data_IF_498936740890
#
_entry.id   IF_498936740890
#
_cell.length_a   1.000
_cell.length_b   1.000
_cell.length_c   1.000
_cell.angle_alpha   90.00
_cell.angle_beta   90.00
_cell.angle_gamma   90.00
#
_symmetry.space_group_name_H-M   'P 1'
#
loop_
_entity.id
_entity.type
_entity.pdbx_description
1 polymer ?
#
# COMPACT_ATOMS: atom_id res chain seq x y z
N UNK A 1 -19.94 -22.18 7.91
CA UNK A 1 -20.49 -21.48 7.32
C UNK A 1 -18.95 -20.28 6.51
N UNK A 2 -18.53 -20.60 5.71
CA UNK A 2 -17.17 -19.60 5.18
C UNK A 2 -17.59 -18.54 4.52
N UNK A 3 -16.63 -17.33 4.92
CA UNK A 3 -17.75 -15.81 4.40
C UNK A 3 -16.66 -14.91 4.21
N UNK A 4 -15.89 -15.06 4.54
CA UNK A 4 -14.69 -14.37 3.65
C UNK A 4 -13.14 -15.46 3.12
N UNK A 5 -12.60 -15.28 2.29
CA UNK A 5 -11.72 -15.97 1.51
C UNK A 5 -10.87 -14.83 0.81
N UNK A 6 -9.63 -15.65 1.91
CA UNK A 6 -8.12 -14.85 0.76
C UNK A 6 -7.57 -15.36 -0.17
N UNK A 7 -7.28 -14.58 -1.53
CA UNK A 7 -6.85 -14.94 -2.41
C UNK A 7 -5.70 -14.60 -2.88
N UNK A 8 -4.49 -15.45 -2.95
CA UNK A 8 -3.10 -14.58 -3.02
C UNK A 8 -2.92 -14.87 -4.77
N UNK A 9 -3.24 -13.30 -5.55
CA UNK A 9 -3.75 -13.50 -7.37
C UNK A 9 -1.81 -13.40 -7.49
N UNK A 10 -1.47 -12.15 -6.86
CA UNK A 10 0.11 -11.54 -7.22
C UNK A 10 -0.57 -10.36 -8.26
N UNK A 11 -0.69 -10.90 -9.70
CA UNK A 11 -0.28 -9.90 -10.54
C UNK A 11 -1.81 -10.28 -11.46
N UNK A 12 -2.47 -9.70 -12.28
CA UNK A 12 -3.26 -10.13 -13.78
C UNK A 12 -2.58 -10.24 -14.22
N UNK A 13 -1.07 -10.60 -14.61
CA UNK A 13 0.06 -10.55 -15.91
C UNK A 13 0.39 -11.51 -15.87
N UNK A 14 0.26 -12.78 -16.51
CA UNK A 14 0.68 -13.96 -17.41
C UNK A 14 2.47 -13.90 -17.14
N UNK A 15 2.93 -12.81 -17.18
CA UNK A 15 4.68 -12.56 -17.38
C UNK A 15 4.98 -12.81 -15.69
N UNK A 16 4.55 -11.64 -15.20
CA UNK A 16 4.94 -11.95 -13.57
C UNK A 16 3.95 -13.36 -12.43
N UNK A 17 2.99 -13.86 -13.14
CA UNK A 17 2.51 -15.15 -12.27
C UNK A 17 3.39 -16.22 -12.86
N UNK A 18 4.71 -16.29 -14.05
CA UNK A 18 5.42 -17.41 -14.42
C UNK A 18 6.96 -17.13 -13.82
N UNK A 19 6.96 -15.53 -13.73
CA UNK A 19 8.22 -15.34 -12.82
C UNK A 19 8.15 -15.76 -11.22
N UNK A 20 7.02 -15.75 -10.78
CA UNK A 20 6.39 -16.51 -9.33
C UNK A 20 6.09 -17.74 -9.12
N UNK A 21 6.35 -18.32 -10.31
CA UNK A 21 5.72 -20.08 -10.38
C UNK A 21 4.51 -19.94 -9.75
N UNK A 22 3.39 -19.20 -10.30
CA UNK A 22 2.24 -19.40 -9.55
C UNK A 22 0.90 -19.75 -10.54
N UNK A 23 1.42 -21.26 -11.16
CA UNK A 23 1.06 -21.60 -12.32
C UNK A 23 -0.32 -22.30 -12.57
N UNK A 24 -0.86 -22.33 -11.36
CA UNK A 24 -2.05 -22.47 -11.00
C UNK A 24 -3.08 -20.88 -11.44
N UNK A 25 -2.29 -19.77 -11.14
CA UNK A 25 -2.91 -18.20 -11.34
C UNK A 25 -2.77 -18.25 -13.58
N UNK A 26 -2.04 -18.88 -13.95
CA UNK A 26 -1.09 -18.75 -15.16
C UNK A 26 -2.68 -19.74 -15.99
N UNK A 27 -3.06 -20.73 -15.20
CA UNK A 27 -4.16 -21.49 -16.29
C UNK A 27 -5.28 -21.64 -15.89
N UNK A 28 -5.83 -20.12 -15.81
CA UNK A 28 -6.91 -20.35 -15.34
C UNK A 28 -7.12 -18.36 -15.51
N UNK A 29 -8.48 -18.04 -15.91
CA UNK A 29 -8.88 -16.85 -15.85
C UNK A 29 -9.49 -16.37 -14.81
N UNK A 30 -8.87 -15.20 -14.24
CA UNK A 30 -8.80 -14.73 -12.65
C UNK A 30 -9.88 -14.33 -12.36
N UNK A 31 -10.77 -13.57 -13.29
CA UNK A 31 -11.64 -13.00 -13.21
C UNK A 31 -13.14 -13.96 -12.98
N UNK A 32 -12.94 -14.89 -13.89
CA UNK A 32 -14.09 -15.89 -13.73
C UNK A 32 -14.07 -16.41 -12.33
N UNK A 33 -12.61 -16.96 -12.33
CA UNK A 33 -12.11 -17.55 -11.04
C UNK A 33 -12.96 -17.09 -9.59
N UNK A 34 -12.45 -15.72 -9.21
CA UNK A 34 -12.87 -14.69 -8.39
C UNK A 34 -14.40 -14.57 -8.40
N UNK A 35 -15.23 -14.15 -9.46
CA UNK A 35 -16.90 -14.40 -9.45
C UNK A 35 -16.99 -15.96 -9.20
N UNK A 36 -16.59 -16.57 -9.62
CA UNK A 36 -17.29 -18.25 -9.04
C UNK A 36 -17.47 -18.35 -7.45
N UNK A 37 -16.06 -18.15 -6.73
CA UNK A 37 -16.33 -17.81 -5.14
C UNK A 37 -17.27 -16.93 -4.77
N UNK A 38 -16.82 -15.67 -5.57
CA UNK A 38 -18.02 -14.74 -5.04
C UNK A 38 -19.46 -14.84 -5.07
N UNK A 39 -20.14 -16.08 -6.14
CA UNK A 39 -21.42 -16.33 -6.16
C UNK A 39 -21.84 -17.44 -5.32
N UNK A 40 -20.69 -18.13 -4.08
CA UNK A 40 -21.06 -18.58 -3.34
C UNK A 40 -21.02 -17.33 -1.91
N UNK A 41 -21.62 -16.33 -1.96
CA UNK A 41 -21.75 -15.38 -1.07
C UNK A 41 -20.07 -15.17 -0.40
N UNK A 42 -19.56 -15.56 -0.49
CA UNK A 42 -18.31 -14.48 0.06
C UNK A 42 -17.32 -13.74 -0.26
N UNK A 43 -17.15 -13.16 0.38
CA UNK A 43 -16.29 -11.56 0.50
C UNK A 43 -14.75 -11.90 0.04
N UNK A 44 -14.31 -11.62 -1.31
CA UNK A 44 -12.72 -11.85 -1.39
C UNK A 44 -12.06 -10.88 -0.96
N UNK A 45 -11.01 -11.86 -0.45
CA UNK A 45 -9.63 -10.44 -0.29
C UNK A 45 -8.56 -10.87 -1.15
N UNK A 46 -8.07 -9.94 -2.07
CA UNK A 46 -6.96 -10.47 -2.85
C UNK A 46 -5.52 -9.64 -2.26
N UNK A 47 -4.71 -10.55 -2.18
CA UNK A 47 -3.12 -10.38 -2.19
C UNK A 47 -2.57 -9.97 -3.43
N UNK A 48 -1.96 -8.81 -3.89
CA UNK A 48 -1.62 -8.27 -4.78
C UNK A 48 -0.20 -7.71 -4.82
N UNK A 49 0.51 -7.92 -5.17
CA UNK A 49 1.97 -7.48 -5.57
C UNK A 49 2.49 -6.92 -7.15
N UNK A 50 3.14 -5.66 -6.44
CA UNK A 50 3.66 -4.72 -8.39
C UNK A 50 5.26 -4.97 -7.56
N UNK A 51 5.87 -4.81 -8.91
CA UNK A 51 7.23 -4.55 -8.84
C UNK A 51 8.11 -5.88 -9.33
N UNK A 52 7.48 -6.74 -10.01
CA UNK A 52 8.06 -7.51 -11.02
C UNK A 52 8.90 -7.29 -11.77
N UNK A 53 9.68 -8.14 -12.65
CA UNK A 53 11.09 -7.61 -13.67
C UNK A 53 9.82 -7.50 -14.90
N UNK A 54 8.91 -8.30 -15.04
CA UNK A 54 8.28 -7.66 -16.30
C UNK A 54 7.25 -6.58 -15.97
N UNK A 55 7.40 -5.87 -14.77
CA UNK A 55 5.86 -5.09 -15.06
C UNK A 55 6.71 -3.50 -15.50
N UNK A 56 6.37 -3.27 -16.18
CA UNK A 56 6.55 -1.88 -17.31
C UNK A 56 5.20 -1.06 -16.34
N UNK A 57 5.16 0.62 -16.67
CA UNK A 57 4.56 1.81 -16.58
C UNK A 57 2.93 1.11 -16.31
N UNK A 58 2.50 0.38 -17.42
CA UNK A 58 1.10 0.02 -17.93
C UNK A 58 0.29 -1.02 -16.39
N UNK A 59 1.42 -1.42 -15.71
CA UNK A 59 0.85 -1.94 -14.17
C UNK A 59 -0.30 -1.89 -13.69
N UNK A 60 -0.11 -0.66 -13.49
CA UNK A 60 -1.15 0.13 -12.32
C UNK A 60 -2.48 0.03 -12.99
N UNK A 61 -2.59 0.27 -14.33
CA UNK A 61 -4.33 0.19 -14.86
C UNK A 61 -4.71 -1.37 -15.12
N UNK A 62 -3.62 -2.12 -15.61
CA UNK A 62 -4.19 -3.37 -15.50
C UNK A 62 -4.32 -4.07 -14.26
N UNK A 63 -3.80 -3.62 -13.09
CA UNK A 63 -4.30 -4.01 -11.56
C UNK A 63 -5.65 -3.12 -10.99
N UNK A 64 -5.84 -1.82 -11.69
CA UNK A 64 -7.02 -1.26 -11.49
C UNK A 64 -8.30 -1.88 -12.05
N UNK A 65 -8.15 -2.36 -13.01
CA UNK A 65 -9.19 -2.92 -14.45
C UNK A 65 -9.42 -4.24 -13.82
N UNK A 66 -8.28 -5.33 -13.64
CA UNK A 66 -8.59 -6.71 -13.24
C UNK A 66 -9.44 -6.41 -11.79
N UNK A 67 -8.39 -5.84 -10.59
CA UNK A 67 -9.91 -5.44 -9.13
C UNK A 67 -11.03 -5.11 -9.49
N UNK A 68 -11.30 -3.96 -10.27
CA UNK A 68 -12.31 -3.66 -10.52
C UNK A 68 -13.68 -4.58 -11.13
N UNK A 69 -12.62 -5.27 -12.47
CA UNK A 69 -13.81 -5.94 -13.17
C UNK A 69 -14.26 -7.32 -12.28
N UNK A 70 -13.32 -7.79 -11.68
CA UNK A 70 -13.14 -9.09 -10.63
C UNK A 70 -14.16 -8.59 -9.56
N UNK A 71 -14.69 -7.41 -9.17
CA UNK A 71 -15.09 -6.95 -8.11
C UNK A 71 -14.43 -6.88 -6.64
N UNK A 72 -13.46 -7.22 -6.51
CA UNK A 72 -12.49 -7.52 -5.50
C UNK A 72 -12.83 -6.18 -4.12
N UNK A 73 -13.20 -6.28 -3.10
CA UNK A 73 -13.75 -5.06 -2.47
C UNK A 73 -12.09 -4.73 -1.23
N UNK A 74 -11.76 -5.94 -0.98
CA UNK A 74 -10.57 -5.78 -0.15
C UNK A 74 -9.26 -5.98 -0.96
N UNK A 75 -7.96 -4.98 -0.77
CA UNK A 75 -6.97 -5.41 -1.47
C UNK A 75 -6.08 -5.44 -0.56
N UNK A 76 -5.09 -6.53 -0.56
CA UNK A 76 -3.54 -6.22 0.43
C UNK A 76 -2.75 -6.06 -0.74
N UNK A 77 -2.89 -4.64 -1.30
CA UNK A 77 -1.53 -4.30 -2.46
C UNK A 77 -0.37 -4.23 -1.58
N UNK A 78 0.96 -5.01 -2.33
CA UNK A 78 2.48 -4.13 -1.85
C UNK A 78 2.92 -4.29 -2.84
N UNK A 79 4.43 -3.75 -2.45
CA UNK A 79 5.45 -3.59 -3.35
C UNK A 79 6.50 -4.96 -3.42
N UNK A 80 6.97 -5.69 -4.04
CA UNK A 80 7.84 -6.97 -4.13
C UNK A 80 8.72 -6.33 -3.23
N UNK A 81 9.33 -7.25 -2.51
CA UNK A 81 10.32 -7.31 -1.27
C UNK A 81 11.37 -8.66 -1.69
N UNK A 82 12.22 -8.23 -1.99
CA UNK A 82 13.74 -9.12 -1.72
C UNK A 82 14.21 -9.95 -0.41
N UNK A 83 13.70 -11.05 0.42
CA UNK A 83 13.78 -11.13 1.66
C UNK A 83 14.63 -11.88 1.88
N UNK A 84 16.01 -11.23 2.65
CA UNK A 84 17.18 -12.39 2.65
C UNK A 84 16.88 -14.08 3.04
N UNK A 85 18.17 -14.32 2.33
CA UNK A 85 18.03 -16.06 1.71
C UNK A 85 16.47 -16.76 1.25
N UNK A 86 16.11 -16.09 0.13
CA UNK A 86 15.07 -16.10 -0.84
C UNK A 86 15.83 -16.67 -2.10
N UNK A 87 15.40 -17.32 -2.90
CA UNK A 87 16.24 -17.44 -4.13
C UNK A 87 16.04 -15.99 -5.06
N UNK A 88 15.36 -15.22 -5.11
CA UNK A 88 14.85 -13.63 -5.41
C UNK A 88 15.80 -12.91 -5.23
N UNK A 89 16.05 -13.03 -3.74
CA UNK A 89 17.34 -12.17 -2.85
C UNK A 89 18.38 -12.57 -3.50
N UNK A 90 19.10 -14.11 -3.66
CA UNK A 90 20.16 -14.39 -4.10
C UNK A 90 20.24 -13.85 -5.63
N UNK A 91 19.33 -13.51 -6.42
CA UNK A 91 19.26 -13.57 -7.79
C UNK A 91 19.33 -11.64 -8.45
N UNK A 92 18.65 -10.90 -7.48
CA UNK A 92 18.87 -9.64 -7.32
C UNK A 92 20.64 -9.18 -6.99
N UNK A 93 20.66 -10.32 -5.75
CA UNK A 93 21.92 -9.67 -4.67
C UNK A 93 23.08 -9.77 -6.29
N UNK A 94 22.96 -11.24 -7.17
CA UNK A 94 24.20 -11.32 -8.25
C UNK A 94 24.14 -10.25 -9.45
N UNK A 95 22.87 -9.69 -9.09
CA UNK A 95 22.58 -8.67 -10.26
C UNK A 95 22.91 -7.23 -9.78
N UNK A 96 23.10 -6.89 -8.88
CA UNK A 96 23.43 -5.76 -8.27
C UNK A 96 22.24 -4.83 -8.25
N UNK A 97 20.91 -5.54 -7.78
CA UNK A 97 19.91 -4.70 -7.77
C UNK A 97 19.06 -4.24 -6.52
N UNK A 98 20.00 -4.97 -5.53
CA UNK A 98 19.43 -4.77 -4.07
C UNK A 98 19.94 -3.35 -3.78
N UNK A 99 18.71 -2.23 -3.33
CA UNK A 99 18.81 -0.76 -3.21
C UNK A 99 19.04 -0.86 -1.57
N UNK A 100 18.52 -1.42 -0.70
CA UNK A 100 18.47 -1.73 0.76
C UNK A 100 18.17 -3.30 1.58
N UNK A 101 19.04 -3.21 2.52
CA UNK A 101 17.85 -4.56 3.47
C UNK A 101 16.07 -4.41 3.21
N UNK A 102 15.86 -5.38 3.30
CA UNK A 102 14.58 -5.97 3.27
C UNK A 102 13.89 -5.75 4.78
N UNK A 103 12.80 -5.10 4.50
CA UNK A 103 11.95 -5.16 5.99
C UNK A 103 11.17 -5.94 6.04
N UNK A 104 10.53 -7.17 5.70
CA UNK A 104 9.29 -7.87 5.22
C UNK A 104 7.99 -7.31 5.37
N UNK A 105 7.31 -5.73 4.85
CA UNK A 105 6.34 -5.32 5.73
C UNK A 105 5.47 -4.90 4.25
N UNK A 106 4.58 -5.34 4.03
CA UNK A 106 3.51 -5.69 2.90
C UNK A 106 2.84 -4.51 2.55
N UNK A 107 2.84 -3.30 4.00
CA UNK A 107 2.54 -2.00 3.98
C UNK A 107 3.17 -0.92 3.50
N UNK A 108 4.66 -1.39 3.11
CA UNK A 108 5.83 -0.40 2.61
C UNK A 108 5.71 0.24 1.99
N UNK A 109 5.48 1.93 1.39
CA UNK A 109 5.45 2.43 0.44
C UNK A 109 6.82 2.35 -0.66
N UNK A 110 7.51 1.49 -0.41
CA UNK A 110 9.02 1.53 -0.96
C UNK A 110 9.35 -0.23 -1.25
N UNK A 111 10.62 -0.09 -2.26
CA UNK A 111 11.48 -1.38 -2.59
C UNK A 111 12.73 -1.20 -2.15
N UNK A 112 12.91 -3.08 -1.81
CA UNK A 112 14.37 -3.01 -1.58
C UNK A 112 15.45 -3.61 -2.99
N UNK A 113 14.53 -3.26 -4.20
CA UNK A 113 14.60 -3.97 -5.49
C UNK A 113 14.75 -2.45 -6.61
N UNK A 114 15.63 -2.46 -7.38
CA UNK A 114 15.77 -1.71 -8.43
C UNK A 114 14.94 -1.94 -9.90
N UNK A 115 13.83 -1.66 -9.95
CA UNK A 115 13.02 -2.32 -11.12
C UNK A 115 13.35 -2.40 -12.40
N UNK A 116 13.08 -3.03 -13.57
CA UNK A 116 13.84 -3.29 -14.91
C UNK A 116 12.98 -2.58 -15.83
N UNK A 117 11.83 -2.29 -16.31
CA UNK A 117 11.02 -1.70 -17.08
C UNK A 117 10.61 -0.41 -16.24
N UNK A 118 10.96 -0.10 -15.69
CA UNK A 118 10.53 1.70 -15.14
C UNK A 118 11.21 2.11 -13.99
N UNK A 119 11.63 3.39 -13.74
CA UNK A 119 12.12 3.97 -12.94
C UNK A 119 12.07 3.66 -11.42
N UNK A 120 12.43 3.47 -10.37
CA UNK A 120 12.49 3.29 -8.81
C UNK A 120 11.10 4.14 -8.71
N UNK A 121 11.11 6.13 -9.36
CA UNK A 121 10.55 6.80 -8.42
C UNK A 121 8.85 6.40 -9.43
N UNK A 122 8.72 6.17 -10.74
CA UNK A 122 7.65 5.88 -10.88
C UNK A 122 7.21 5.02 -10.45
N UNK A 123 8.05 3.54 -10.20
CA UNK A 123 7.32 2.10 -9.44
C UNK A 123 6.53 3.04 -7.91
N UNK A 124 7.54 4.40 -7.38
CA UNK A 124 6.35 4.02 -5.57
C UNK A 124 5.73 5.20 -5.70
N UNK A 125 5.20 6.17 -6.94
CA UNK A 125 4.54 7.07 -7.29
C UNK A 125 3.56 6.49 -7.50
N UNK A 126 3.58 5.26 -9.29
CA UNK A 126 2.56 5.16 -9.77
C UNK A 126 1.76 4.05 -7.90
N UNK A 127 2.78 3.28 -7.92
CA UNK A 127 1.95 2.68 -6.54
C UNK A 127 0.91 2.91 -5.86
N UNK A 128 1.87 4.43 -5.11
CA UNK A 128 0.59 5.11 -3.96
C UNK A 128 -0.57 5.84 -5.10
N UNK A 129 -0.02 6.23 -6.52
CA UNK A 129 -1.87 6.70 -6.97
C UNK A 129 -2.68 5.64 -7.10
N UNK A 130 -2.22 4.26 -7.79
CA UNK A 130 -3.29 3.22 -7.80
C UNK A 130 -3.84 2.99 -6.36
N UNK A 131 -3.19 2.98 -5.32
CA UNK A 131 -3.35 2.76 -3.83
C UNK A 131 -4.52 3.69 -3.30
N UNK A 132 -4.53 4.43 -3.86
CA UNK A 132 -5.49 5.65 -3.55
C UNK A 132 -6.52 5.22 -4.23
N UNK A 133 -6.35 5.19 -5.34
CA UNK A 133 -7.40 5.09 -6.69
C UNK A 133 -8.31 4.26 -6.29
N UNK A 134 -7.67 3.14 -5.74
CA UNK A 134 -8.26 1.53 -5.78
C UNK A 134 -9.42 1.58 -4.43
N UNK A 135 -9.18 2.73 -3.54
CA UNK A 135 -9.94 3.22 -1.82
C UNK A 135 -10.81 4.81 -1.82
N UNK A 136 -11.00 5.41 -3.10
CA UNK A 136 -11.97 5.95 -3.22
C UNK A 136 -13.17 5.54 -3.42
N UNK A 137 -14.09 5.80 -2.32
CA UNK A 137 -15.42 5.96 -1.98
C UNK A 137 -15.89 5.01 -3.04
N UNK A 138 -16.03 5.76 -4.21
CA UNK A 138 -16.84 5.24 -5.44
C UNK A 138 -16.44 3.82 -6.02
N UNK A 139 -15.13 4.03 -5.89
CA UNK A 139 -14.51 2.44 -6.11
C UNK A 139 -14.73 1.22 -5.61
N UNK A 140 -14.54 1.48 -4.23
CA UNK A 140 -14.52 0.57 -2.96
C UNK A 140 -16.68 -0.01 -3.24
N UNK A 141 -17.45 0.96 -3.64
CA UNK A 141 -18.55 0.55 -3.25
C UNK A 141 -19.47 0.17 -4.52
N UNK A 142 -18.59 0.23 -5.58
CA UNK A 142 -19.05 -0.30 -7.06
C UNK A 142 -18.70 -1.76 -7.31
N UNK A 143 -17.35 -1.85 -6.17
CA UNK A 143 -17.09 -3.22 -6.17
C UNK A 143 -17.99 -4.20 -5.12
N UNK A 144 -18.32 -3.39 -3.97
CA UNK A 144 -19.19 -3.88 -2.67
C UNK A 144 -20.59 -4.19 -3.35
N UNK A 145 -21.04 -3.49 -4.14
CA UNK A 145 -22.52 -3.32 -4.63
C UNK A 145 -22.59 -4.05 -5.60
N UNK A 146 -21.47 -4.94 -6.53
CA UNK A 146 -21.24 -6.02 -7.76
C UNK A 146 -21.31 -7.02 -7.10
N UNK A 147 -20.53 -7.25 -5.34
CA UNK A 147 -21.07 -8.46 -4.55
C UNK A 147 -22.36 -8.96 -4.15
N UNK A 148 -22.83 -7.74 -3.78
CA UNK A 148 -23.79 -7.65 -2.97
C UNK A 148 -25.21 -8.09 -4.05
N UNK A 149 -25.07 -7.46 -5.24
CA UNK A 149 -26.27 -8.22 -6.33
C UNK A 149 -25.57 -9.84 -6.79
N UNK A 150 -24.02 -10.21 -7.16
CA UNK A 150 -23.99 -11.41 -7.17
C UNK A 150 -24.78 -12.62 -5.91
N UNK A 151 -24.45 -12.48 -5.23
CA UNK A 151 -24.57 -12.84 -3.39
C UNK A 151 -26.35 -13.33 -3.96
N UNK A 152 -27.07 -12.95 -4.50
CA UNK A 152 -29.09 -12.69 -4.81
C UNK A 152 -29.14 -14.36 -5.00
N UNK A 153 -27.91 -15.04 -5.78
CA UNK A 153 -28.07 -16.54 -6.56
C UNK A 153 -27.53 -17.25 -5.03
N UNK A 154 -27.74 -16.83 -3.62
CA UNK A 154 -27.40 -17.68 -2.54
C UNK A 154 -28.87 -17.48 -1.66
N UNK A 155 -29.84 -18.88 -2.25
CA UNK A 155 -31.02 -18.56 -1.39
C UNK A 155 -30.20 -19.22 0.36
N UNK A 156 -31.21 -18.51 1.27
CA UNK A 156 -30.68 -19.51 2.43
C UNK A 156 -30.01 -18.78 2.93
N UNK A 157 -29.07 -18.32 2.70
CA UNK A 157 -27.46 -17.58 3.50
C UNK A 157 -27.35 -16.67 4.12
N UNK A 158 -27.54 -17.14 5.70
CA UNK A 158 -27.43 -15.81 7.04
C UNK A 158 -26.27 -14.97 6.80
N UNK A 159 -26.80 -13.51 6.28
CA UNK A 159 -25.58 -12.55 5.70
C UNK A 159 -24.88 -11.90 7.08
N UNK A 160 -24.45 -12.50 7.98
CA UNK A 160 -24.38 -11.51 9.15
C UNK A 160 -22.45 -12.76 9.55
N UNK A 161 -21.74 -12.44 8.86
CA UNK A 161 -20.11 -12.82 9.08
C UNK A 161 -19.79 -13.64 10.74
N UNK A 162 -20.17 -12.84 11.34
CA UNK A 162 -19.75 -12.83 13.09
C UNK A 162 -21.32 -12.58 13.85
N UNK A 163 -21.67 -13.59 14.29
CA UNK A 163 -22.95 -13.84 15.01
C UNK A 163 -22.48 -12.61 16.01
N UNK A 164 -23.61 -11.95 16.38
CA UNK A 164 -23.71 -10.81 17.28
C UNK A 164 -23.22 -11.38 18.49
N UNK A 165 -22.13 -10.79 19.04
CA UNK A 165 -21.50 -11.84 20.31
C UNK A 165 -22.25 -11.33 21.16
N UNK A 166 -22.04 -12.02 22.43
CA UNK A 166 -22.92 -11.01 23.62
C UNK A 166 -22.87 -9.27 23.56
N UNK A 167 -24.05 -8.79 23.89
CA UNK A 167 -24.18 -7.37 23.49
C UNK A 167 -23.82 -6.39 24.73
N UNK A 168 -22.60 -6.14 24.02
CA UNK A 168 -21.25 -4.82 24.58
C UNK A 168 -21.43 -3.36 24.86
N UNK A 169 -21.71 -2.61 25.72
CA UNK A 169 -22.28 -1.51 25.30
C UNK A 169 -21.67 -0.71 24.45
N UNK A 170 -20.11 -1.13 24.59
CA UNK A 170 -18.85 -0.44 23.19
C UNK A 170 -19.29 -0.58 21.88
N UNK A 171 -20.23 -1.37 21.41
CA UNK A 171 -20.85 -2.31 20.20
C UNK A 171 -21.76 -0.49 19.74
N UNK A 172 -22.78 -0.33 20.26
CA UNK A 172 -23.16 1.09 20.19
C UNK A 172 -22.68 2.16 19.96
N UNK A 173 -21.72 2.66 20.87
CA UNK A 173 -20.45 3.81 20.91
C UNK A 173 -20.15 3.79 19.64
N UNK A 174 -19.38 2.29 19.01
CA UNK A 174 -18.73 2.42 17.31
C UNK A 174 -19.46 1.92 16.76
N UNK A 175 -21.04 1.92 16.52
CA UNK A 175 -21.79 2.24 15.53
C UNK A 175 -21.96 3.56 15.03
N UNK A 176 -22.01 4.30 16.54
CA UNK A 176 -22.30 6.05 16.26
C UNK A 176 -21.26 6.83 16.05
N UNK A 177 -20.05 5.87 16.74
CA UNK A 177 -18.51 7.00 15.72
C UNK A 177 -18.63 6.72 14.19
N UNK A 178 -18.66 4.95 13.38
CA UNK A 178 -19.06 4.97 12.33
C UNK A 178 -20.11 6.13 11.58
N UNK A 179 -21.34 5.74 12.11
CA UNK A 179 -22.14 7.05 11.90
C UNK A 179 -21.97 8.54 11.80
N UNK A 180 -21.29 9.02 13.07
CA UNK A 180 -20.61 10.19 13.10
C UNK A 180 -20.00 10.34 11.94
N UNK A 181 -18.73 9.26 11.70
CA UNK A 181 -17.75 9.64 10.64
C UNK A 181 -18.71 10.08 9.15
N UNK A 182 -19.42 8.99 8.68
CA UNK A 182 -20.07 9.35 7.75
C UNK A 182 -20.62 10.61 6.89
N UNK A 183 -21.68 10.92 8.68
CA UNK A 183 -22.65 12.11 8.72
C UNK A 183 -21.56 13.13 8.59
N UNK A 184 -20.54 13.09 9.13
CA UNK A 184 -19.56 14.96 9.21
C UNK A 184 -19.23 15.01 7.59
N UNK A 185 -19.26 14.78 6.80
CA UNK A 185 -19.33 15.32 4.93
C UNK A 185 -20.23 14.83 4.15
N UNK A 186 -20.79 15.66 3.27
CA UNK A 186 -21.91 15.70 2.26
C UNK A 186 -21.19 14.05 1.46
N UNK A 187 -20.03 14.17 1.16
CA UNK A 187 -19.98 13.35 0.38
C UNK A 187 -19.38 11.54 0.98
N UNK A 188 -19.58 11.87 1.82
CA UNK A 188 -19.13 10.33 3.07
C UNK A 188 -20.80 9.79 2.88
N UNK A 189 -21.83 10.98 3.46
CA UNK A 189 -22.92 10.60 3.90
C UNK A 189 -23.76 10.19 2.52
N UNK A 190 -23.51 10.81 1.39
CA UNK A 190 -23.76 10.34 0.22
C UNK A 190 -23.49 8.76 -0.28
N UNK A 191 -22.41 8.76 0.05
CA UNK A 191 -21.41 7.49 0.00
C UNK A 191 -22.46 6.44 0.97
N UNK A 192 -22.38 6.74 2.40
CA UNK A 192 -23.10 5.65 2.96
C UNK A 192 -24.94 5.28 2.78
N UNK A 193 -25.72 6.59 2.35
CA UNK A 193 -26.82 6.37 1.63
C UNK A 193 -26.85 5.32 0.20
N UNK A 194 -26.10 5.66 -0.50
CA UNK A 194 -25.46 4.91 -1.49
C UNK A 194 -25.43 3.34 -1.05
N UNK A 195 -24.52 3.26 -0.51
CA UNK A 195 -24.33 1.60 0.07
C UNK A 195 -25.95 1.43 0.57
N UNK A 196 -26.46 1.91 2.17
CA UNK A 196 -27.29 1.24 2.44
C UNK A 196 -28.63 1.12 1.44
N UNK A 197 -29.05 2.07 0.71
CA UNK A 197 -30.04 1.89 -0.18
C UNK A 197 -29.65 0.85 -1.42
N UNK A 198 -28.35 0.89 -2.04
CA UNK A 198 -28.15 -0.14 -2.97
C UNK A 198 -28.14 -1.41 -2.44
N UNK A 199 -27.54 -1.76 -1.36
CA UNK A 199 -27.78 -3.11 -0.76
C UNK A 199 -29.10 -3.41 -0.38
N UNK A 200 -30.24 -2.77 0.23
CA UNK A 200 -31.59 -2.79 0.22
C UNK A 200 -31.99 -2.66 -0.44
N UNK A 201 -32.08 -2.55 -2.19
CA UNK A 201 -32.64 -2.42 -3.42
C UNK A 201 -32.30 -3.90 -3.90
N UNK A 202 -31.00 -4.16 -3.75
CA UNK A 202 -30.64 -5.32 -4.09
C UNK A 202 -30.64 -6.99 -3.36
N UNK A 203 -30.13 -6.82 -2.03
CA UNK A 203 -30.90 -8.08 -1.02
C UNK A 203 -30.64 -7.38 0.23
N UNK A 204 -31.79 -7.20 1.21
CA UNK A 204 -31.67 -6.26 2.03
C UNK A 204 -31.43 -7.50 3.09
N UNK A 205 -31.34 -8.62 3.02
CA UNK A 205 -30.89 -9.56 3.98
C UNK A 205 -29.05 -9.51 4.44
N UNK A 206 -28.88 -8.87 3.29
CA UNK A 206 -27.15 -8.35 3.43
C UNK A 206 -27.01 -7.22 4.18
N UNK A 207 -28.26 -6.41 4.85
CA UNK A 207 -27.90 -5.43 5.06
C UNK A 207 -26.82 -5.08 6.55
N UNK A 208 -26.75 -6.31 7.28
CA UNK A 208 -26.04 -6.22 8.43
C UNK A 208 -24.86 -6.40 7.85
N UNK A 209 -24.19 -6.91 7.11
CA UNK A 209 -23.00 -7.52 6.48
C UNK A 209 -22.60 -6.52 6.08
N UNK A 210 -23.40 -5.24 4.98
CA UNK A 210 -22.69 -4.22 4.10
C UNK A 210 -21.91 -3.27 5.62
N UNK A 211 -23.10 -3.00 6.62
CA UNK A 211 -22.89 -2.08 7.80
C UNK A 211 -21.52 -2.26 8.21
N UNK A 212 -21.38 -3.44 8.65
CA UNK A 212 -19.90 -4.53 9.48
C UNK A 212 -18.59 -4.09 8.38
N UNK A 213 -19.12 -3.59 7.39
CA UNK A 213 -17.54 -3.58 6.20
C UNK A 213 -17.27 -1.89 6.19
N UNK A 214 -18.60 -0.89 6.27
CA UNK A 214 -18.54 0.14 6.17
C UNK A 214 -17.36 0.73 7.12
N UNK A 215 -17.48 0.56 8.48
CA UNK A 215 -16.04 0.37 9.38
C UNK A 215 -14.94 -0.36 8.63
N UNK A 216 -14.65 -1.07 8.05
CA UNK A 216 -13.49 -1.63 7.33
C UNK A 216 -13.15 -0.50 6.05
N UNK A 217 -13.68 0.02 5.57
CA UNK A 217 -13.99 0.80 4.49
C UNK A 217 -13.59 2.16 4.58
N UNK A 218 -13.98 2.97 5.79
CA UNK A 218 -13.16 4.00 6.47
C UNK A 218 -11.59 3.78 7.04
N UNK A 219 -11.39 2.65 7.57
CA UNK A 219 -10.18 2.21 7.64
C UNK A 219 -9.26 2.00 6.47
N UNK A 220 -9.42 1.26 5.95
CA UNK A 220 -8.97 1.09 4.24
C UNK A 220 -8.70 2.56 3.57
N UNK A 221 -9.63 3.60 3.54
CA UNK A 221 -9.64 5.03 3.40
C UNK A 221 -8.33 5.29 3.42
N UNK A 222 -8.31 5.39 5.21
CA UNK A 222 -7.52 6.47 6.35
C UNK A 222 -5.97 5.76 5.86
N UNK A 223 -6.31 4.53 5.71
CA UNK A 223 -4.79 3.64 5.66
C UNK A 223 -4.34 4.23 4.04
N UNK A 224 -5.02 4.17 3.09
CA UNK A 224 -4.76 4.98 1.90
C UNK A 224 -4.08 6.17 2.06
N UNK A 225 -5.08 7.52 2.53
CA UNK A 225 -4.03 8.63 2.78
C UNK A 225 -3.13 8.69 3.59
N UNK A 226 -2.85 7.70 4.60
CA UNK A 226 -1.23 7.65 4.97
C UNK A 226 -0.33 6.92 3.80
N UNK A 227 -0.44 5.95 3.59
CA UNK A 227 0.42 5.89 2.51
C UNK A 227 0.58 6.55 1.21
N UNK A 228 -0.30 7.28 0.94
CA UNK A 228 0.12 8.07 -0.16
C UNK A 228 0.47 9.42 0.36
N UNK A 229 0.69 9.76 1.79
CA UNK A 229 0.71 11.04 2.01
C UNK A 229 2.39 11.47 1.94
N UNK A 230 2.66 12.06 1.01
CA UNK A 230 3.94 12.60 0.64
C UNK A 230 4.73 12.98 1.98
N UNK A 231 4.09 13.67 2.85
CA UNK A 231 4.63 14.21 4.17
C UNK A 231 5.38 13.14 5.13
N UNK A 232 5.39 11.66 4.63
CA UNK A 232 6.32 11.09 5.36
C UNK A 232 7.35 10.45 4.38
N UNK A 233 8.24 10.76 4.70
CA UNK A 233 9.83 10.25 4.00
C UNK A 233 10.31 9.57 5.71
N UNK A 234 10.26 7.71 4.89
CA UNK A 234 11.15 7.03 5.40
C UNK A 234 12.38 7.46 5.77
N UNK A 235 12.68 7.78 6.83
CA UNK A 235 14.23 7.63 7.13
C UNK A 235 14.70 6.84 7.77
N UNK A 236 15.15 6.24 6.54
CA UNK A 236 16.15 4.94 6.87
C UNK A 236 17.20 5.15 8.05
N UNK A 237 17.63 5.72 9.25
CA UNK A 237 18.60 5.77 9.37
C UNK A 237 19.79 4.40 9.48
N UNK A 238 20.02 3.72 8.05
CA UNK A 238 20.91 2.88 8.08
C UNK A 238 22.60 3.38 7.96
N UNK A 239 22.87 4.57 8.47
CA UNK A 239 24.02 4.89 8.82
C UNK A 239 24.55 4.89 10.22
N UNK A 240 23.19 4.67 11.26
CA UNK A 240 23.42 4.79 12.88
C UNK A 240 23.56 3.37 13.21
N UNK A 241 23.27 2.77 11.81
CA UNK A 241 23.42 0.99 12.28
C UNK A 241 24.85 0.13 11.84
N UNK A 242 25.31 -0.23 13.14
CA UNK A 242 26.64 -0.73 13.01
C UNK A 242 26.67 -1.84 12.08
N UNK A 243 26.05 -2.13 10.86
CA UNK A 243 26.35 -3.46 9.48
C UNK A 243 27.95 -4.18 9.40
N UNK A 244 28.95 -3.55 10.40
CA UNK A 244 29.56 -4.47 9.87
C UNK A 244 30.33 -5.50 11.18
N UNK A 245 28.75 -5.77 11.83
CA UNK A 245 28.68 -6.64 12.73
C UNK A 245 27.58 -7.91 12.75
N UNK A 246 26.86 -7.39 11.82
CA UNK A 246 25.63 -8.24 11.13
C UNK A 246 25.75 -8.75 9.80
N UNK A 247 26.00 -9.83 9.51
CA UNK A 247 25.88 -10.70 8.58
C UNK A 247 25.04 -10.50 7.74
N UNK A 248 23.83 -9.94 7.71
CA UNK A 248 22.65 -10.42 7.29
C UNK A 248 21.67 -9.40 6.88
N UNK A 249 22.15 -8.13 7.21
CA UNK A 249 21.57 -6.56 7.34
C UNK A 249 20.30 -6.03 8.01
N UNK A 250 19.80 -7.08 8.45
CA UNK A 250 18.45 -7.34 9.19
C UNK A 250 18.80 -5.93 10.63
N UNK A 251 18.77 -4.53 10.62
CA UNK A 251 19.20 -3.61 11.76
C UNK A 251 18.46 -2.33 11.61
N UNK A 252 17.90 -1.99 10.36
CA UNK A 252 17.15 -0.76 10.20
C UNK A 252 16.09 -0.22 11.45
N UNK A 253 16.22 0.92 12.49
CA UNK A 253 15.02 1.25 12.84
C UNK A 253 14.50 2.04 11.90
N UNK A 254 13.34 1.95 11.88
CA UNK A 254 12.10 2.61 10.68
C UNK A 254 11.49 3.91 11.76
N UNK A 255 12.20 5.21 11.15
CA UNK A 255 11.20 6.29 12.05
C UNK A 255 10.94 6.35 11.00
N UNK A 256 9.07 6.76 11.00
CA UNK A 256 8.49 7.43 10.28
C UNK A 256 8.63 8.49 10.65
N UNK A 257 8.71 9.86 9.65
CA UNK A 257 9.62 11.43 10.17
C UNK A 257 8.08 11.90 9.27
N UNK A 258 7.77 12.80 9.78
CA UNK A 258 6.90 14.04 8.96
C UNK A 258 7.86 15.02 8.65
N UNK A 259 7.80 15.38 7.44
CA UNK A 259 8.20 16.35 6.57
C UNK A 259 8.10 18.02 7.28
N UNK A 260 8.56 18.66 7.95
CA UNK A 260 8.62 19.27 8.41
C UNK A 260 8.52 20.95 6.98
N UNK A 261 7.35 21.91 7.03
CA UNK A 261 7.60 22.46 5.93
C UNK A 261 8.49 22.97 6.12
N UNK A 262 9.73 23.30 5.32
CA UNK A 262 11.02 24.14 5.20
C UNK A 262 10.50 25.69 4.77
N UNK A 263 9.78 26.45 5.66
CA UNK A 263 9.49 28.15 5.54
C UNK A 263 10.89 28.62 5.18
N UNK A 264 11.02 28.79 4.11
CA UNK A 264 11.81 29.68 3.73
C UNK A 264 11.84 31.04 3.57
N UNK A 265 11.49 31.09 4.44
CA UNK A 265 11.96 32.72 5.63
C UNK A 265 12.91 33.21 4.50
N UNK A 266 12.85 33.62 3.56
CA UNK A 266 13.94 34.46 2.68
C UNK A 266 13.36 36.01 3.21
N UNK A 267 13.82 36.25 4.32
CA UNK A 267 14.40 37.96 4.63
C UNK A 267 15.46 38.69 4.37
N UNK A 268 14.91 39.31 2.70
CA UNK A 268 16.59 40.00 2.62
C UNK A 268 16.36 40.99 2.95
N UNK A 269 16.52 42.04 3.76
CA UNK A 269 17.48 42.98 3.67
C UNK A 269 17.22 43.94 4.40
N UNK A 270 18.51 45.09 4.44
CA UNK A 270 18.76 46.55 5.39
C UNK A 270 18.57 46.60 6.70
N UNK A 271 19.89 46.81 7.36
CA UNK A 271 20.48 48.28 8.01
C UNK A 271 22.01 47.81 8.59
N UNK A 272 22.58 49.14 8.13
CA UNK A 272 23.70 49.38 9.12
C UNK A 272 24.99 48.24 10.30
N UNK A 273 26.03 48.83 9.58
CA UNK A 273 27.37 49.37 10.01
C UNK A 273 28.02 48.94 10.96
N UNK A 274 29.45 48.68 11.14
CA UNK A 274 30.94 49.04 12.07
C UNK A 274 30.62 47.62 12.98
N UNK A 275 32.76 47.29 13.08
CA UNK A 275 33.54 47.64 12.60
C UNK A 275 34.07 47.14 12.88
N UNK A 276 35.72 46.74 12.80
CA UNK A 276 37.01 45.68 13.26
C UNK A 276 37.49 44.62 12.94
N UNK A 277 38.34 44.51 11.99
CA UNK A 277 39.54 44.69 12.02
C UNK A 277 40.44 43.47 12.83
N UNK A 278 41.03 42.53 11.67
CA UNK A 278 42.46 41.86 12.45
C UNK A 278 43.13 40.77 11.72
N UNK A 279 43.75 40.85 11.56
CA UNK A 279 44.63 39.74 10.84
C UNK A 279 43.93 38.63 9.79
N UNK A 280 45.02 38.04 9.27
CA UNK A 280 46.46 38.16 7.75
C UNK A 280 47.18 36.83 8.18
N UNK A 281 47.50 36.37 7.30
CA UNK A 281 48.13 35.02 6.72
C UNK A 281 47.51 33.83 6.30
N UNK A 282 47.57 33.47 5.39
CA UNK A 282 48.61 33.21 4.30
C UNK A 282 48.45 31.52 4.34
N UNK A 283 48.45 30.63 3.53
CA UNK A 283 48.96 30.33 2.22
C UNK A 283 48.56 29.56 1.67
N UNK A 284 48.33 29.33 0.33
CA UNK A 284 47.51 27.89 -0.85
C UNK A 284 48.66 27.79 -0.79
N UNK A 285 48.33 26.17 -2.11
CA UNK A 285 49.16 25.56 -2.93
C UNK A 285 50.30 24.45 -2.68
N UNK A 286 50.25 23.50 -2.50
CA UNK A 286 50.29 22.16 -3.84
C UNK A 286 49.97 20.60 -2.77
N UNK A 287 48.99 20.61 -3.78
CA UNK A 287 49.97 19.52 -5.05
C UNK A 287 50.60 17.84 -4.22
N UNK A 288 49.93 17.08 -4.55
CA UNK A 288 50.72 15.82 -5.09
C UNK A 288 51.98 15.44 -5.12
N UNK A 289 52.26 14.34 -4.65
CA UNK A 289 53.29 13.59 -4.86
C UNK A 289 53.83 12.45 -3.06
N UNK A 290 53.63 11.26 -3.16
CA UNK A 290 53.69 9.92 -3.66
C UNK A 290 54.17 9.43 -2.26
N UNK A 291 53.90 7.78 -2.10
CA UNK A 291 53.86 6.60 -2.15
C UNK A 291 55.53 6.82 -1.08
N UNK A 292 55.62 6.39 -0.17
CA UNK A 292 56.54 5.69 0.53
C UNK A 292 56.92 5.56 1.99
N UNK A 293 57.19 4.65 2.28
CA UNK A 293 57.76 3.91 3.71
C UNK A 293 56.89 4.77 5.09
N UNK A 294 56.75 3.82 5.45
CA UNK A 294 57.48 2.77 6.56
C UNK A 294 57.65 3.21 7.72
N UNK A 295 56.70 2.80 8.81
CA UNK A 295 56.75 2.39 10.66
C UNK A 295 55.62 3.10 10.98
#
# INVERSE_FOLDING_TARGET
NITEMFLGVETPRKAGLRETLKMQNVATDLVSTVKTIQSYGMVTVAGMIIGFDSDDAAIFEDQYAFLQEAGIPIVMLGLLQAIPRTPLYERLERAFRLRSPAQGNNTLSFTNIEPVCMRYDELIDGYRTLFNRLYTLDAIGERWLANVDAWRSVPGRTWLQKPLGRWRPFMLVQMLLILRWYVARPSRLAFFCRMIAGTVTRLPAAVPQTFSYLAYFIHLREYADKVVSREWRFNYALDDVNTSANRFGEGGAINMLKLEAQHDGGRCDSTNRHADIGSAGGDQERVAAQERAGS
#
